data_IF_506216058124
#
_entry.id   IF_506216058124
#
_cell.length_a   1.000
_cell.length_b   1.000
_cell.length_c   1.000
_cell.angle_alpha   90.00
_cell.angle_beta   90.00
_cell.angle_gamma   90.00
#
_symmetry.space_group_name_H-M   'P 1'
#
loop_
_entity.id
_entity.type
_entity.pdbx_description
1 polymer ?
#
# COMPACT_ATOMS: atom_id res chain seq x y z
N UNK A 1 54.50 -3.96 66.51
CA UNK A 1 53.02 -4.43 66.16
C UNK A 1 51.88 -3.67 66.22
N UNK A 2 52.03 -2.53 66.64
CA UNK A 2 50.81 -1.56 66.52
C UNK A 2 51.05 -0.95 65.19
N UNK A 3 52.02 -0.21 64.71
CA UNK A 3 52.37 0.28 63.53
C UNK A 3 51.55 -0.67 62.27
N UNK A 4 51.92 -1.60 62.29
CA UNK A 4 51.27 -3.27 60.74
C UNK A 4 49.45 -2.88 61.88
N UNK A 5 48.82 -2.77 62.81
CA UNK A 5 47.56 -2.53 63.06
C UNK A 5 47.05 -1.46 62.29
N UNK A 6 47.60 -0.44 62.71
CA UNK A 6 47.00 1.08 61.89
C UNK A 6 47.19 0.81 60.54
N UNK A 7 48.09 0.24 60.15
CA UNK A 7 48.32 0.20 58.58
C UNK A 7 47.08 -0.63 57.99
N UNK A 8 46.50 -1.35 58.70
CA UNK A 8 45.32 -2.22 58.65
C UNK A 8 44.43 -1.68 58.69
N UNK A 9 43.83 -0.94 59.54
CA UNK A 9 42.92 0.24 60.03
C UNK A 9 42.75 1.21 58.88
N UNK A 10 43.93 1.26 58.23
CA UNK A 10 43.54 2.56 56.80
C UNK A 10 43.34 1.95 55.27
N UNK A 11 43.40 0.78 55.16
CA UNK A 11 43.94 -0.30 54.17
C UNK A 11 42.22 -0.82 53.91
N UNK A 12 42.04 -0.99 55.25
CA UNK A 12 40.64 -1.84 55.21
C UNK A 12 39.39 -1.44 54.53
N UNK A 13 39.24 0.16 54.67
CA UNK A 13 38.03 0.57 54.42
C UNK A 13 38.30 0.74 52.61
N UNK A 14 39.58 1.16 52.13
CA UNK A 14 39.82 1.23 50.59
C UNK A 14 39.45 -0.32 49.85
N UNK A 15 40.06 -1.39 50.03
CA UNK A 15 39.78 -2.53 49.84
C UNK A 15 37.92 -3.01 50.31
N UNK A 16 37.74 -2.84 51.27
CA UNK A 16 35.49 -3.20 51.21
C UNK A 16 35.29 -2.28 50.02
N UNK A 17 35.49 -1.12 50.16
CA UNK A 17 34.91 0.00 49.13
C UNK A 17 35.42 -0.64 47.62
N UNK A 18 36.33 -1.02 47.03
CA UNK A 18 36.77 -1.79 46.06
C UNK A 18 36.12 -2.87 45.72
N UNK A 19 36.02 -3.79 46.64
CA UNK A 19 35.06 -4.77 46.67
C UNK A 19 33.62 -4.54 46.16
N UNK A 20 32.95 -3.73 47.00
CA UNK A 20 31.68 -3.59 46.99
C UNK A 20 31.47 -2.73 45.31
N UNK A 21 32.50 -1.86 44.91
CA UNK A 21 32.09 -1.66 43.29
C UNK A 21 32.72 -2.57 42.14
N UNK A 22 33.62 -3.62 43.06
CA UNK A 22 33.35 -4.75 42.12
C UNK A 22 32.38 -5.79 41.91
N UNK A 23 31.56 -5.84 43.15
CA UNK A 23 30.14 -6.72 43.09
C UNK A 23 29.34 -6.02 42.40
N UNK A 24 29.08 -4.49 42.59
CA UNK A 24 28.08 -3.90 41.78
C UNK A 24 28.64 -3.62 40.44
N UNK A 25 29.64 -3.44 40.26
CA UNK A 25 30.36 -4.06 38.17
C UNK A 25 29.50 -5.24 38.29
N UNK A 26 29.75 -6.53 38.75
CA UNK A 26 29.51 -7.51 38.26
C UNK A 26 28.50 -7.71 38.43
N UNK A 27 27.35 -7.66 39.06
CA UNK A 27 25.60 -7.23 38.92
C UNK A 27 25.18 -5.99 37.76
N UNK A 28 25.94 -4.88 37.88
CA UNK A 28 25.22 -4.06 36.73
C UNK A 28 25.53 -4.52 35.50
N UNK A 29 26.83 -4.35 35.23
CA UNK A 29 26.97 -4.93 33.36
C UNK A 29 25.98 -5.87 33.22
N UNK A 30 26.23 -7.56 33.42
CA UNK A 30 25.23 -8.12 32.99
C UNK A 30 23.83 -7.97 32.79
N UNK A 31 23.18 -7.12 33.71
CA UNK A 31 21.92 -6.64 33.52
C UNK A 31 21.87 -5.67 32.34
N UNK A 32 22.75 -5.01 32.07
CA UNK A 32 22.77 -3.65 30.77
C UNK A 32 22.80 -4.57 29.48
N UNK A 33 23.82 -5.79 29.61
CA UNK A 33 24.25 -6.73 28.64
C UNK A 33 22.62 -7.17 28.48
N UNK A 34 22.21 -7.85 29.09
CA UNK A 34 20.86 -8.20 28.84
C UNK A 34 19.72 -7.29 28.36
N UNK A 35 19.68 -6.19 29.01
CA UNK A 35 18.75 -5.57 28.16
C UNK A 35 18.99 -5.35 26.68
N UNK A 36 20.49 -4.85 26.48
CA UNK A 36 20.51 -4.10 25.17
C UNK A 36 20.19 -5.88 24.22
N UNK A 37 21.12 -7.21 24.38
CA UNK A 37 20.27 -8.06 23.88
C UNK A 37 19.09 -8.07 23.76
N UNK A 38 18.35 -7.98 24.56
CA UNK A 38 16.52 -7.99 24.10
C UNK A 38 16.13 -6.73 23.42
N UNK A 39 16.88 -5.43 23.51
CA UNK A 39 16.07 -4.65 22.36
C UNK A 39 16.77 -4.81 21.26
N UNK A 40 18.07 -5.58 21.17
CA UNK A 40 18.26 -6.11 19.43
C UNK A 40 17.53 -7.10 19.25
N UNK A 41 17.06 -7.78 19.65
CA UNK A 41 16.25 -9.28 19.59
C UNK A 41 15.16 -8.85 18.76
N UNK A 42 14.52 -7.92 20.03
CA UNK A 42 13.04 -7.18 19.34
C UNK A 42 13.30 -6.46 18.26
N UNK A 43 14.16 -5.78 17.72
CA UNK A 43 14.75 -5.16 16.90
C UNK A 43 14.65 -5.80 15.55
N UNK A 44 15.24 -7.24 15.79
CA UNK A 44 15.36 -8.08 14.95
C UNK A 44 14.14 -8.54 14.29
N UNK A 45 13.33 -8.77 15.32
CA UNK A 45 11.98 -9.46 15.56
C UNK A 45 11.26 -8.66 14.40
N UNK A 46 10.84 -7.41 14.75
CA UNK A 46 10.04 -6.50 14.21
C UNK A 46 10.71 -6.31 12.97
N UNK A 47 11.97 -5.75 12.40
CA UNK A 47 12.69 -5.98 11.56
C UNK A 47 11.65 -7.30 10.37
N UNK A 48 12.31 -8.17 10.60
CA UNK A 48 11.47 -9.55 9.95
C UNK A 48 9.99 -9.93 9.90
N UNK A 49 9.13 -9.08 10.51
CA UNK A 49 7.81 -9.31 10.51
C UNK A 49 7.25 -8.08 9.67
N UNK A 50 8.05 -6.30 9.27
CA UNK A 50 7.73 -5.69 8.23
C UNK A 50 7.77 -6.01 7.38
N UNK A 51 9.16 -6.76 7.12
CA UNK A 51 9.47 -7.50 5.84
C UNK A 51 8.61 -8.53 5.00
N UNK A 52 8.06 -9.40 6.24
CA UNK A 52 7.28 -10.27 5.77
C UNK A 52 6.16 -9.63 5.27
N UNK A 53 5.32 -8.84 5.89
CA UNK A 53 4.87 -7.79 5.48
C UNK A 53 4.51 -7.38 4.23
N UNK A 54 5.94 -6.81 4.02
CA UNK A 54 6.13 -6.13 2.98
C UNK A 54 5.88 -6.94 1.70
N UNK A 55 6.92 -8.31 1.76
CA UNK A 55 6.82 -9.73 0.72
C UNK A 55 5.48 -10.36 0.19
N UNK A 56 4.47 -10.65 1.85
CA UNK A 56 3.26 -10.89 1.57
C UNK A 56 2.47 -9.99 0.40
N UNK A 57 2.47 -8.81 0.67
CA UNK A 57 1.52 -7.41 0.38
C UNK A 57 2.22 -7.30 -1.28
N UNK A 58 3.32 -7.65 -1.57
CA UNK A 58 4.08 -7.35 -2.87
C UNK A 58 3.46 -8.63 -3.83
N UNK A 59 3.76 -9.96 -3.46
CA UNK A 59 3.14 -11.28 -3.99
C UNK A 59 1.77 -10.73 -4.22
N UNK A 60 0.65 -10.39 -3.44
CA UNK A 60 -0.86 -10.35 -3.95
C UNK A 60 -1.07 -8.99 -4.91
N UNK A 61 0.09 -8.10 -4.92
CA UNK A 61 0.00 -7.06 -5.87
C UNK A 61 0.68 -8.01 -7.27
N UNK A 62 1.30 -9.02 -7.32
CA UNK A 62 2.08 -9.16 -8.35
C UNK A 62 1.39 -9.72 -9.60
N UNK A 63 0.82 -10.96 -7.87
CA UNK A 63 -0.65 -11.87 -8.58
C UNK A 63 -1.81 -10.65 -9.41
N UNK A 64 -2.32 -9.95 -8.64
CA UNK A 64 -3.62 -9.25 -9.18
C UNK A 64 -3.12 -8.77 -10.26
N UNK A 65 -2.03 -8.34 -10.33
CA UNK A 65 -1.37 -7.37 -12.12
C UNK A 65 -1.28 -8.42 -13.13
N UNK A 66 -1.00 -9.52 -12.54
CA UNK A 66 -0.50 -10.93 -13.79
C UNK A 66 -2.13 -11.34 -14.30
N UNK A 67 -3.01 -11.80 -13.18
CA UNK A 67 -4.38 -12.08 -13.46
C UNK A 67 -4.54 -11.17 -14.07
N UNK A 68 -5.02 -9.78 -13.75
CA UNK A 68 -5.79 -8.55 -15.40
C UNK A 68 -5.02 -8.28 -15.89
N UNK A 69 -3.25 -8.53 -16.80
CA UNK A 69 -2.26 -8.51 -17.73
C UNK A 69 -3.17 -9.40 -18.61
N UNK A 70 -3.22 -10.63 -18.14
CA UNK A 70 -4.06 -12.23 -18.90
C UNK A 70 -5.24 -11.76 -19.48
N UNK A 71 -6.22 -11.40 -18.24
CA UNK A 71 -7.88 -11.04 -18.63
C UNK A 71 -7.92 -9.80 -19.87
N UNK A 72 -7.09 -8.60 -19.69
CA UNK A 72 -6.91 -7.62 -20.93
C UNK A 72 -6.38 -7.89 -22.08
N UNK A 73 -5.62 -9.17 -22.06
CA UNK A 73 -4.71 -9.25 -23.63
C UNK A 73 -5.76 -10.31 -24.14
N UNK A 74 -6.83 -10.89 -23.45
CA UNK A 74 -8.12 -12.01 -23.71
C UNK A 74 -9.09 -10.75 -24.47
N UNK A 75 -9.20 -9.62 -23.76
CA UNK A 75 -10.23 -8.71 -24.24
C UNK A 75 -9.83 -8.06 -25.53
N UNK A 76 -8.45 -7.70 -25.54
CA UNK A 76 -7.44 -7.17 -26.37
C UNK A 76 -7.62 -7.56 -27.93
N UNK A 77 -7.42 -9.18 -27.75
CA UNK A 77 -7.46 -9.78 -28.92
C UNK A 77 -9.19 -10.35 -29.33
N UNK A 78 -10.03 -9.66 -28.65
CA UNK A 78 -11.85 -10.30 -28.81
C UNK A 78 -12.46 -8.92 -29.29
N UNK A 79 -11.55 -8.15 -28.76
CA UNK A 79 -12.36 -6.42 -29.53
C UNK A 79 -12.00 -5.82 -30.80
N UNK A 80 -13.18 -5.56 -31.19
CA UNK A 80 -13.20 -5.23 -32.86
C UNK A 80 -12.73 -3.05 -32.44
N UNK A 81 -12.24 -3.14 -31.51
CA UNK A 81 -12.16 -1.79 -31.18
C UNK A 81 -10.41 -1.04 -30.63
N UNK A 82 -9.59 -0.62 -31.16
CA UNK A 82 -8.47 -0.20 -30.89
C UNK A 82 -8.84 0.35 -29.69
N UNK A 83 -8.66 -0.37 -27.89
CA UNK A 83 -8.47 0.46 -26.94
C UNK A 83 -7.89 1.44 -26.38
N UNK A 84 -6.34 1.22 -26.99
CA UNK A 84 -5.64 2.13 -26.55
C UNK A 84 -5.40 3.64 -27.22
N UNK A 85 -6.02 3.79 -28.43
CA UNK A 85 -6.47 5.12 -29.04
C UNK A 85 -7.56 5.85 -28.50
N UNK A 86 -8.30 5.07 -27.18
CA UNK A 86 -9.90 5.89 -26.71
C UNK A 86 -8.76 7.12 -25.55
N UNK A 87 -7.30 6.33 -24.94
CA UNK A 87 -6.73 7.20 -24.26
C UNK A 87 -6.07 8.12 -24.58
N UNK A 88 -5.91 8.55 -25.60
CA UNK A 88 -5.32 9.79 -26.51
C UNK A 88 -5.88 10.95 -26.80
N UNK A 89 -7.90 10.32 -26.45
CA UNK A 89 -8.44 11.56 -26.11
C UNK A 89 -8.58 12.82 -25.00
N UNK A 90 -8.88 13.70 -24.97
CA UNK A 90 -9.64 14.52 -23.84
C UNK A 90 -11.07 13.82 -23.72
N UNK A 91 -11.07 14.16 -22.55
CA UNK A 91 -12.32 13.91 -21.32
C UNK A 91 -13.54 14.44 -21.97
N UNK A 92 -13.59 15.46 -22.88
CA UNK A 92 -14.88 15.93 -23.79
C UNK A 92 -15.17 15.24 -24.68
N UNK A 93 -14.09 14.70 -25.54
CA UNK A 93 -14.42 13.64 -26.60
C UNK A 93 -14.79 12.57 -26.25
N UNK A 94 -13.98 11.93 -25.18
CA UNK A 94 -14.44 10.54 -24.49
C UNK A 94 -16.21 10.54 -24.37
N UNK A 95 -16.64 11.57 -23.31
CA UNK A 95 -17.89 11.42 -22.69
C UNK A 95 -18.94 11.93 -23.77
N UNK A 96 -18.18 12.57 -24.92
CA UNK A 96 -19.40 12.61 -26.16
C UNK A 96 -19.48 11.51 -26.93
N UNK A 97 -18.36 10.36 -26.96
CA UNK A 97 -18.15 9.40 -27.51
C UNK A 97 -19.47 8.30 -26.90
N UNK A 98 -19.39 8.27 -25.43
CA UNK A 98 -19.87 7.37 -24.44
C UNK A 98 -21.21 7.62 -24.38
N UNK A 99 -21.79 8.83 -24.68
CA UNK A 99 -23.31 9.18 -24.81
C UNK A 99 -23.58 8.89 -25.97
N UNK A 100 -23.00 8.82 -27.26
CA UNK A 100 -23.38 8.54 -28.85
C UNK A 100 -23.08 6.95 -28.27
N UNK A 101 -22.38 6.09 -27.37
CA UNK A 101 -22.09 4.92 -27.33
C UNK A 101 -21.52 3.94 -28.49
N UNK A 102 -20.45 4.77 -28.75
CA UNK A 102 -19.34 4.35 -29.59
C UNK A 102 -18.58 3.35 -29.39
N UNK A 103 -18.08 3.63 -27.81
CA UNK A 103 -17.57 2.85 -26.81
C UNK A 103 -18.33 2.62 -25.59
N UNK A 104 -18.33 1.26 -24.48
CA UNK A 104 -19.39 1.16 -23.90
C UNK A 104 -18.10 1.88 -22.50
N UNK A 105 -18.80 2.09 -21.08
CA UNK A 105 -17.90 2.28 -20.11
C UNK A 105 -16.93 1.24 -19.72
N UNK A 106 -17.50 -0.01 -19.69
CA UNK A 106 -15.78 -1.68 -19.79
C UNK A 106 -15.02 -0.82 -20.75
N UNK A 107 -15.39 -1.06 -22.18
CA UNK A 107 -14.22 -0.70 -23.40
C UNK A 107 -13.36 0.70 -22.40
N UNK A 108 -14.11 1.46 -21.86
CA UNK A 108 -12.80 2.73 -21.61
C UNK A 108 -12.46 2.70 -20.31
N UNK A 109 -12.71 1.85 -19.71
CA UNK A 109 -12.38 1.06 -18.36
C UNK A 109 -10.75 0.29 -18.77
N UNK A 110 -11.00 -0.94 -20.06
CA UNK A 110 -9.87 -1.69 -20.47
C UNK A 110 -8.85 -1.10 -20.73
N UNK A 111 -9.70 0.21 -21.83
CA UNK A 111 -8.44 1.12 -22.39
C UNK A 111 -7.32 1.58 -21.74
N UNK A 112 -8.15 2.47 -20.26
CA UNK A 112 -7.39 2.54 -18.95
C UNK A 112 -6.62 1.63 -18.07
N UNK A 113 -7.09 0.53 -18.24
CA UNK A 113 -6.32 -0.36 -17.02
C UNK A 113 -5.19 -0.87 -18.11
N UNK A 114 -5.49 -0.90 -19.18
CA UNK A 114 -4.34 -1.34 -19.98
C UNK A 114 -3.27 -0.40 -20.38
N UNK A 115 -3.65 0.66 -20.58
CA UNK A 115 -2.29 1.75 -20.39
C UNK A 115 -1.72 2.00 -19.26
N UNK A 116 -2.08 2.02 -17.76
CA UNK A 116 -1.88 1.96 -16.90
C UNK A 116 -0.70 0.25 -16.88
N UNK A 117 -1.37 -0.43 -16.99
CA UNK A 117 -0.47 -1.38 -16.96
C UNK A 117 0.88 -1.18 -17.97
N UNK A 118 0.60 -0.69 -19.37
CA UNK A 118 1.80 -0.30 -20.21
C UNK A 118 2.84 0.89 -19.68
N UNK A 119 2.05 1.50 -19.01
CA UNK A 119 3.10 2.66 -17.68
C UNK A 119 3.93 1.95 -16.66
N UNK A 120 3.07 0.38 -15.92
CA UNK A 120 3.91 0.14 -15.30
C UNK A 120 4.90 -0.72 -15.62
N UNK A 121 4.85 -1.50 -17.01
CA UNK A 121 6.11 -2.14 -17.21
C UNK A 121 6.89 -1.31 -18.24
N UNK A 122 6.64 -0.08 -18.73
CA UNK A 122 7.98 0.68 -18.59
C UNK A 122 8.55 1.86 -17.32
N UNK A 123 7.77 0.77 -16.24
CA UNK A 123 9.24 1.07 -15.12
C UNK A 123 8.09 2.63 -14.00
N UNK A 124 7.04 2.85 -14.70
CA UNK A 124 6.55 3.87 -13.79
C UNK A 124 6.49 3.36 -12.40
N UNK A 125 6.80 3.70 -11.61
CA UNK A 125 6.72 3.62 -10.02
C UNK A 125 4.96 4.19 -9.69
N UNK A 126 4.42 5.13 -9.52
CA UNK A 126 3.74 5.66 -9.14
C UNK A 126 2.46 4.81 -9.31
N UNK A 127 2.46 3.54 -9.59
CA UNK A 127 1.21 2.72 -9.91
C UNK A 127 0.98 1.69 -8.44
N UNK A 128 0.22 1.69 -7.48
CA UNK A 128 0.46 0.81 -6.42
C UNK A 128 -0.60 -0.61 -6.73
N UNK A 129 -1.42 -0.46 -6.88
CA UNK A 129 -2.92 -1.95 -7.12
C UNK A 129 -4.22 -0.96 -7.92
N UNK A 130 -4.49 -2.12 -8.62
CA UNK A 130 -5.53 -1.97 -9.08
C UNK A 130 -7.10 -2.36 -8.27
N UNK A 131 -8.04 -2.08 -8.35
CA UNK A 131 -9.43 -2.45 -7.64
C UNK A 131 -10.03 -3.05 -8.80
N UNK A 132 -10.33 -4.45 -7.71
CA UNK A 132 -10.70 -5.31 -8.87
C UNK A 132 -12.62 -5.66 -8.32
N UNK A 133 -13.20 -4.05 -8.10
CA UNK A 133 -14.59 -3.71 -7.78
C UNK A 133 -14.89 -2.95 -9.23
N UNK A 134 -13.76 -2.62 -10.30
CA UNK A 134 -13.73 -1.57 -11.07
C UNK A 134 -14.69 -2.17 -12.12
N UNK A 135 -14.55 -3.29 -12.58
CA UNK A 135 -15.59 -4.26 -13.77
C UNK A 135 -16.75 -4.67 -13.22
N UNK A 136 -16.74 -4.95 -12.36
CA UNK A 136 -18.26 -5.48 -11.84
C UNK A 136 -19.27 -3.82 -11.87
N UNK A 137 -18.56 -2.88 -10.97
CA UNK A 137 -19.17 -1.67 -11.41
C UNK A 137 -19.47 -0.89 -12.50
N UNK A 138 -18.74 -1.13 -13.59
CA UNK A 138 -18.90 -0.97 -14.84
C UNK A 138 -19.88 -1.60 -15.97
N UNK A 139 -19.53 -3.32 -15.58
CA UNK A 139 -20.64 -4.08 -15.86
C UNK A 139 -22.07 -3.70 -15.47
N UNK A 140 -22.53 -3.79 -13.79
CA UNK A 140 -23.51 -3.16 -13.49
C UNK A 140 -23.93 -1.65 -13.97
N UNK A 141 -23.08 -0.70 -14.20
CA UNK A 141 -23.89 0.82 -14.88
C UNK A 141 -24.54 0.41 -16.39
N UNK A 142 -24.08 -0.71 -16.90
CA UNK A 142 -24.38 -0.68 -18.45
C UNK A 142 -25.58 -2.00 -17.98
N UNK A 143 -25.57 -2.88 -17.33
CA UNK A 143 -27.00 -3.07 -16.89
C UNK A 143 -27.89 -2.77 -16.59
N UNK A 144 -27.49 -2.11 -15.84
CA UNK A 144 -28.55 -0.97 -14.92
C UNK A 144 -29.75 -0.39 -16.12
N UNK A 145 -28.81 0.21 -17.26
CA UNK A 145 -29.07 1.23 -17.78
C UNK A 145 -29.08 2.64 -17.44
N UNK A 146 -27.88 2.60 -16.37
CA UNK A 146 -27.29 4.34 -16.30
C UNK A 146 -26.26 4.71 -16.80
N UNK A 147 -26.75 4.36 -18.39
CA UNK A 147 -24.89 5.24 -18.79
C UNK A 147 -25.08 6.72 -18.54
N UNK A 148 -24.00 7.40 -19.24
CA UNK A 148 -23.88 8.93 -19.43
C UNK A 148 -25.36 9.02 -19.63
N UNK A 149 -26.26 10.54 -19.61
CA UNK A 149 -26.72 10.66 -20.60
C UNK A 149 -26.45 12.63 -20.88
N UNK A 150 -25.27 13.32 -20.34
CA UNK A 150 -25.02 14.51 -20.61
C UNK A 150 -23.38 14.57 -19.94
N UNK A 151 -22.68 15.63 -20.31
CA UNK A 151 -21.27 15.59 -20.40
C UNK A 151 -21.38 16.47 -18.82
N UNK A 152 -22.24 16.76 -18.19
CA UNK A 152 -22.02 17.05 -16.70
C UNK A 152 -22.14 16.43 -15.76
N UNK A 153 -21.86 14.81 -16.01
CA UNK A 153 -21.69 13.62 -15.17
C UNK A 153 -20.73 12.99 -15.57
N UNK A 154 -19.91 12.23 -14.16
CA UNK A 154 -18.57 11.45 -14.05
C UNK A 154 -19.00 9.69 -14.70
N UNK A 155 -20.54 9.91 -14.37
CA UNK A 155 -20.52 8.01 -14.98
C UNK A 155 -20.37 7.14 -15.91
N UNK A 156 -19.60 6.69 -15.89
CA UNK A 156 -18.64 5.63 -16.37
C UNK A 156 -16.95 5.87 -16.12
N UNK A 157 -16.85 6.97 -16.01
CA UNK A 157 -15.40 7.73 -16.33
C UNK A 157 -14.25 7.24 -15.33
N UNK A 158 -13.46 6.11 -15.73
CA UNK A 158 -12.42 5.71 -15.08
C UNK A 158 -11.16 7.03 -14.55
N UNK A 159 -10.95 6.45 -12.83
CA UNK A 159 -10.49 7.52 -11.66
C UNK A 159 -9.60 6.71 -11.10
N UNK A 160 -8.26 7.46 -11.16
CA UNK A 160 -7.12 7.18 -10.56
C UNK A 160 -7.16 7.60 -9.25
N UNK A 161 -6.96 7.16 -8.09
CA UNK A 161 -6.61 7.41 -6.63
C UNK A 161 -5.20 7.51 -5.83
N UNK A 162 -5.28 8.67 -4.96
CA UNK A 162 -3.78 8.41 -4.39
C UNK A 162 -4.26 7.75 -3.44
N UNK A 163 -3.10 6.57 -2.95
CA UNK A 163 -3.56 5.42 -2.19
C UNK A 163 -3.69 6.20 -0.78
N UNK A 164 -3.60 7.20 -0.38
CA UNK A 164 -3.53 7.88 0.86
C UNK A 164 -5.57 7.88 0.95
N UNK A 165 -6.38 7.77 0.24
CA UNK A 165 -7.72 7.74 -0.36
C UNK A 165 -8.11 6.64 0.19
N UNK A 166 -8.83 6.50 1.53
CA UNK A 166 -9.06 4.73 2.02
C UNK A 166 -10.18 4.35 0.77
N UNK A 167 -9.96 3.06 0.58
CA UNK A 167 -10.90 2.30 -0.48
C UNK A 167 -11.20 1.07 0.56
N UNK A 168 -12.34 0.70 0.75
CA UNK A 168 -12.82 -0.34 1.66
C UNK A 168 -12.23 -1.72 0.74
N UNK A 169 -11.79 -2.82 2.03
CA UNK A 169 -10.89 -3.61 1.79
C UNK A 169 -9.50 -3.65 0.75
N UNK A 170 -8.95 -2.37 1.28
CA UNK A 170 -7.80 -2.57 0.27
C UNK A 170 -7.05 -1.33 1.60
N UNK A 171 -5.79 -1.17 1.60
CA UNK A 171 -4.61 -0.59 2.31
C UNK A 171 -4.68 0.68 2.73
N UNK A 172 -4.56 1.70 3.32
CA UNK A 172 -4.03 3.01 3.29
C UNK A 172 -2.75 2.99 4.01
N UNK A 173 -1.99 2.97 3.27
CA UNK A 173 -0.53 2.39 3.28
C UNK A 173 0.35 4.06 3.83
N UNK A 174 0.13 4.67 3.10
CA UNK A 174 0.47 6.18 3.36
C UNK A 174 2.24 6.16 2.84
N UNK A 175 2.64 5.23 2.45
CA UNK A 175 4.22 4.84 1.69
C UNK A 175 4.82 4.02 3.37
N UNK A 176 4.08 3.68 4.06
CA UNK A 176 4.52 2.61 4.94
C UNK A 176 4.62 1.05 5.39
N UNK A 177 5.09 0.66 5.58
CA UNK A 177 5.36 -0.61 5.42
C UNK A 177 4.36 -0.95 6.64
N UNK A 178 4.46 -0.29 8.06
CA UNK A 178 3.81 -0.81 9.40
C UNK A 178 2.35 -1.05 8.55
N UNK A 179 1.96 -0.59 7.58
CA UNK A 179 0.47 -0.31 7.42
C UNK A 179 0.12 -1.48 6.65
N UNK A 180 0.90 -1.94 5.93
CA UNK A 180 0.35 -3.35 4.69
C UNK A 180 -0.22 -4.09 5.04
N UNK A 181 -1.02 -5.05 4.67
CA UNK A 181 -2.03 -6.01 5.21
C UNK A 181 -3.06 -5.85 6.18
N UNK A 182 -3.69 -4.63 6.31
CA UNK A 182 -4.46 -3.62 6.86
C UNK A 182 -5.40 -3.63 6.25
N UNK A 183 -6.52 -3.59 5.66
CA UNK A 183 -7.24 -3.09 5.02
C UNK A 183 -8.15 -2.32 5.69
N UNK A 184 -8.57 -0.95 5.46
CA UNK A 184 -9.86 -0.26 5.66
C UNK A 184 -10.88 -0.81 5.44
N UNK A 185 -11.62 -0.75 6.72
CA UNK A 185 -13.47 -1.11 6.51
C UNK A 185 -14.09 -0.19 5.82
N UNK A 186 -14.12 1.19 5.57
CA UNK A 186 -15.11 2.64 4.82
C UNK A 186 -14.38 3.23 3.43
N UNK A 187 -14.62 3.24 2.81
CA UNK A 187 -14.35 4.26 1.76
C UNK A 187 -14.18 5.78 2.30
N UNK A 188 -13.33 6.63 1.57
CA UNK A 188 -13.19 7.75 2.12
C UNK A 188 -14.34 8.64 1.30
N UNK A 189 -14.94 10.10 2.23
CA UNK A 189 -15.87 10.71 2.01
C UNK A 189 -16.02 10.97 0.03
N UNK A 190 -14.70 11.43 -0.66
CA UNK A 190 -14.49 11.61 -1.99
C UNK A 190 -14.74 10.63 -2.69
N UNK A 191 -14.28 9.08 -2.37
CA UNK A 191 -14.53 7.78 -3.11
C UNK A 191 -16.05 7.75 -2.71
N UNK A 192 -16.83 8.00 -2.09
CA UNK A 192 -18.56 7.80 -1.66
C UNK A 192 -18.84 8.63 -2.51
N UNK A 193 -19.05 10.10 -2.76
CA UNK A 193 -19.40 10.76 -3.79
C UNK A 193 -18.84 10.50 -5.13
N UNK A 194 -17.90 9.97 -5.52
CA UNK A 194 -17.48 9.59 -6.89
C UNK A 194 -18.42 8.36 -7.21
N UNK A 195 -18.28 7.30 -6.26
CA UNK A 195 -19.26 6.35 -6.97
C UNK A 195 -20.58 6.29 -6.70
N UNK A 196 -21.07 7.35 -6.08
CA UNK A 196 -22.20 8.33 -6.39
C UNK A 196 -22.64 8.56 -7.61
N UNK A 197 -22.07 9.10 -8.19
CA UNK A 197 -21.69 10.16 -9.39
C UNK A 197 -21.79 8.67 -10.55
N UNK A 198 -21.43 7.63 -10.08
CA UNK A 198 -21.30 6.70 -11.23
C UNK A 198 -19.79 6.45 -11.95
N UNK A 199 -18.89 6.91 -11.24
CA UNK A 199 -17.67 7.05 -11.65
C UNK A 199 -16.91 5.83 -11.28
N UNK A 200 -15.91 5.18 -12.41
CA UNK A 200 -15.25 3.98 -11.65
C UNK A 200 -13.88 4.17 -11.48
N UNK A 201 -13.35 4.21 -10.12
CA UNK A 201 -12.64 4.14 -9.70
C UNK A 201 -11.76 2.98 -9.37
N UNK A 202 -10.28 3.14 -10.36
CA UNK A 202 -10.20 1.67 -11.08
C UNK A 202 -8.84 1.43 -10.38
N UNK A 203 -8.03 2.89 -9.76
CA UNK A 203 -6.18 2.49 -9.31
C UNK A 203 -5.65 3.40 -8.48
N UNK A 204 -4.88 2.49 -7.99
CA UNK A 204 -4.42 3.67 -6.28
C UNK A 204 -3.10 3.62 -6.96
N UNK A 205 -2.78 5.34 -6.83
CA UNK A 205 -1.38 5.55 -7.06
C UNK A 205 -0.49 6.03 -5.84
N UNK A 206 0.73 6.41 -6.26
CA UNK A 206 1.50 7.03 -5.45
C UNK A 206 1.10 8.74 -4.77
#
# INVERSE_FOLDING_TARGET
MEESLRLCWYLLPNILSRIIVYVVRLILLPVVVIFLLERVVRYYMKKSELREKLVHKRQIIAQRMNHLREYLSNVKNTSNIDLLSITDMNLDDIQEHLIKGEFSPVDLLHAYQMKALQLYDSGNSGICEFLGDADELAIDLVKSNRLPENKQTLAGIPISLKELCSVKGYDATFGLIKRCNEPVDEDCCILKVLKHERALPFILTA
#
